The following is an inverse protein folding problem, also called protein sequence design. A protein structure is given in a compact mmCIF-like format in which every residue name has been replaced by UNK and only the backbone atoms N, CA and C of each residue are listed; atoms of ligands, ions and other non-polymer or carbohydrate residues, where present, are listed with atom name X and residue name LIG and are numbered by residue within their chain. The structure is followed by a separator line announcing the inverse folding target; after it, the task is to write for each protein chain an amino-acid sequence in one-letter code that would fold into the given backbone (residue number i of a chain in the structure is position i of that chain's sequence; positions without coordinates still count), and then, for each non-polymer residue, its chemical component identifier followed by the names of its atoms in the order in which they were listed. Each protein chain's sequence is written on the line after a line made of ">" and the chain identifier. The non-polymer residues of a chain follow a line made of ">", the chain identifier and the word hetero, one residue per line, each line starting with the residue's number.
data_IF_397612101453
#
_entry.id   IF_397612101453
#
_cell.length_a   1.000
_cell.length_b   1.000
_cell.length_c   1.000
_cell.angle_alpha   90.00
_cell.angle_beta   90.00
_cell.angle_gamma   90.00
#
_symmetry.space_group_name_H-M   'P 1'
#
loop_
_entity.id
_entity.type
_entity.pdbx_description
1 polymer ?
#
# COMPACT_ATOMS: atom_id res chain seq x y z
N UNK A 1 -7.78 25.75 21.59
CA UNK A 1 -8.25 24.96 22.19
C UNK A 1 -8.19 23.80 22.79
N UNK A 2 -7.53 23.31 23.99
CA UNK A 2 -6.63 21.72 24.67
C UNK A 2 -7.83 21.23 25.81
N UNK A 3 -8.71 20.77 25.32
CA UNK A 3 -9.72 19.53 26.35
C UNK A 3 -8.93 18.61 26.62
N UNK A 4 -8.60 18.51 27.98
CA UNK A 4 -8.19 17.13 29.28
C UNK A 4 -9.16 16.22 28.30
N UNK A 5 -8.71 14.88 28.56
CA UNK A 5 -9.22 13.71 28.17
C UNK A 5 -8.85 12.56 28.83
N UNK A 6 -10.42 11.93 29.19
CA UNK A 6 -10.50 10.58 30.29
C UNK A 6 -9.24 9.41 29.62
N UNK A 7 -8.30 9.00 30.43
CA UNK A 7 -7.35 8.46 29.97
C UNK A 7 -8.38 6.81 29.35
N UNK A 8 -8.97 6.71 30.05
CA UNK A 8 -9.75 5.05 30.02
C UNK A 8 -11.20 5.47 29.23
N UNK A 9 -11.88 6.32 28.39
CA UNK A 9 -12.84 6.72 28.06
C UNK A 9 -12.23 6.32 26.60
N UNK A 10 -13.01 6.18 25.39
CA UNK A 10 -12.72 5.92 24.55
C UNK A 10 -13.93 7.02 23.75
N UNK A 11 -13.48 7.72 23.32
CA UNK A 11 -13.39 8.83 22.22
C UNK A 11 -13.95 8.60 20.28
N UNK A 12 -15.01 9.23 19.36
CA UNK A 12 -15.19 8.74 18.63
C UNK A 12 -15.16 10.67 17.96
N UNK A 13 -14.39 10.80 16.71
CA UNK A 13 -14.97 11.83 16.02
C UNK A 13 -15.26 11.51 14.61
N UNK A 14 -16.51 12.05 14.39
CA UNK A 14 -17.79 11.90 13.44
C UNK A 14 -17.94 12.85 12.71
N UNK A 15 -18.17 12.81 11.07
CA UNK A 15 -18.66 13.36 10.42
C UNK A 15 -20.27 13.41 10.01
N UNK A 16 -20.33 14.34 9.83
CA UNK A 16 -22.26 14.82 9.23
C UNK A 16 -22.34 15.74 7.88
N UNK A 17 -22.99 14.96 7.04
CA UNK A 17 -23.37 15.79 6.14
C UNK A 17 -24.20 15.56 5.23
N UNK A 18 -25.20 16.28 5.16
CA UNK A 18 -26.50 16.13 3.96
C UNK A 18 -25.66 16.32 2.21
N UNK A 19 -26.50 15.15 1.70
CA UNK A 19 -27.13 15.53 0.17
C UNK A 19 -27.98 15.89 -0.07
N UNK A 20 -28.48 16.92 -1.16
CA UNK A 20 -29.38 17.77 -1.64
C UNK A 20 -29.26 17.95 -3.60
N UNK A 21 -29.23 16.90 -4.44
CA UNK A 21 -29.40 17.10 -5.79
C UNK A 21 -27.96 17.15 -6.01
N UNK A 22 -27.82 16.97 -6.98
CA UNK A 22 -25.98 17.18 -7.70
C UNK A 22 -25.77 15.87 -7.44
N UNK A 23 -24.19 16.13 -7.65
CA UNK A 23 -22.72 14.95 -7.70
C UNK A 23 -22.35 14.73 -6.64
N UNK A 24 -22.84 13.76 -5.65
CA UNK A 24 -22.28 13.74 -4.19
C UNK A 24 -21.02 13.81 -3.44
N UNK A 25 -20.35 15.06 -2.99
CA UNK A 25 -19.22 15.31 -2.56
C UNK A 25 -19.17 13.93 -1.18
N UNK A 26 -18.26 12.90 -1.51
CA UNK A 26 -17.87 12.02 -0.43
C UNK A 26 -16.88 12.09 0.14
N UNK A 27 -17.10 12.80 1.71
CA UNK A 27 -16.34 13.54 2.88
C UNK A 27 -15.79 11.80 3.44
N UNK A 28 -14.73 11.74 3.60
CA UNK A 28 -13.64 10.44 4.21
C UNK A 28 -13.06 11.07 5.50
N UNK A 29 -13.27 10.28 6.57
CA UNK A 29 -12.24 10.94 7.81
C UNK A 29 -11.05 9.82 8.16
N UNK A 30 -9.89 10.41 8.52
CA UNK A 30 -9.00 10.02 8.80
C UNK A 30 -8.38 10.05 10.27
N UNK A 31 -7.90 8.93 10.99
CA UNK A 31 -6.93 8.95 11.81
C UNK A 31 -5.49 8.86 12.09
N UNK A 32 -4.44 9.64 12.06
CA UNK A 32 -3.11 9.62 11.54
C UNK A 32 -2.61 8.96 12.88
N UNK A 33 -1.90 8.02 12.84
CA UNK A 33 -1.07 7.70 14.57
C UNK A 33 0.38 7.54 13.97
N UNK A 34 0.86 8.65 15.05
CA UNK A 34 2.25 9.43 14.90
C UNK A 34 3.31 8.85 15.88
N UNK A 35 4.23 8.03 16.01
CA UNK A 35 4.91 7.61 17.09
C UNK A 35 6.43 9.03 17.46
N UNK A 36 6.49 8.64 19.01
CA UNK A 36 7.92 9.26 19.25
C UNK A 36 8.78 10.05 18.52
N UNK A 37 9.29 9.95 17.60
CA UNK A 37 9.49 9.95 16.28
C UNK A 37 9.46 10.94 15.35
N UNK A 38 7.92 11.68 15.36
CA UNK A 38 6.96 11.82 14.51
C UNK A 38 7.23 11.14 12.81
N UNK A 39 7.26 9.67 13.26
CA UNK A 39 6.73 8.99 11.80
C UNK A 39 5.49 8.62 11.99
N UNK A 40 4.49 8.54 11.25
CA UNK A 40 3.25 7.71 10.69
C UNK A 40 4.02 6.37 10.85
N UNK A 41 3.07 5.67 11.71
CA UNK A 41 3.11 4.33 11.43
C UNK A 41 1.81 3.17 11.23
N UNK A 42 0.73 3.92 11.68
CA UNK A 42 -0.51 3.52 11.44
C UNK A 42 -1.60 4.89 10.38
N UNK A 43 -2.70 4.29 9.97
CA UNK A 43 -4.27 5.08 9.90
C UNK A 43 -5.15 4.66 9.76
N UNK A 44 -5.96 5.24 10.71
CA UNK A 44 -7.16 4.14 10.61
C UNK A 44 -8.52 5.03 9.41
N UNK A 45 -8.36 4.54 8.25
CA UNK A 45 -9.69 5.06 7.03
C UNK A 45 -10.01 4.15 6.19
N UNK A 46 -10.68 4.10 5.28
CA UNK A 46 -11.83 3.47 4.95
C UNK A 46 -11.21 2.10 4.30
N UNK A 47 -10.06 2.49 3.54
CA UNK A 47 -9.41 1.05 3.22
C UNK A 47 -8.50 0.18 4.57
N UNK A 48 -8.30 1.05 5.18
CA UNK A 48 -7.70 -0.12 6.47
C UNK A 48 -8.18 0.50 8.02
N UNK A 49 -9.46 -0.08 8.04
CA UNK A 49 -10.40 -0.05 8.98
C UNK A 49 -9.89 0.10 10.52
N UNK A 50 -9.03 -0.71 10.59
CA UNK A 50 -8.52 -1.05 12.14
C UNK A 50 -6.89 -0.46 12.06
N UNK A 51 -6.86 -0.07 13.39
CA UNK A 51 -4.99 0.44 13.24
C UNK A 51 -4.54 0.04 14.26
N UNK A 52 -3.14 0.32 14.70
CA UNK A 52 -2.78 -0.12 15.86
C UNK A 52 -3.13 -1.18 17.06
N UNK A 53 -3.43 -2.55 16.65
CA UNK A 53 -4.78 -3.48 17.31
C UNK A 53 -5.60 -2.83 17.78
N UNK A 54 -6.40 -2.42 16.98
CA UNK A 54 -8.17 -1.70 17.11
C UNK A 54 -8.06 -0.65 18.18
N UNK A 55 -6.99 -0.14 18.60
CA UNK A 55 -7.20 0.80 19.07
C UNK A 55 -7.55 2.19 18.37
N UNK A 56 -7.53 2.08 17.18
CA UNK A 56 -8.02 3.32 16.00
C UNK A 56 -9.15 2.14 14.98
N UNK A 57 -10.29 2.52 14.96
CA UNK A 57 -11.40 1.86 14.36
C UNK A 57 -11.75 2.89 13.02
N UNK A 58 -12.00 2.85 12.73
CA UNK A 58 -13.07 3.10 11.24
C UNK A 58 -14.13 2.26 11.28
N UNK A 59 -15.57 3.33 11.36
CA UNK A 59 -16.54 2.85 10.85
C UNK A 59 -17.13 2.21 9.70
N UNK A 60 -16.41 2.22 8.46
CA UNK A 60 -16.48 2.21 7.03
C UNK A 60 -16.83 3.20 6.00
N UNK A 61 -17.03 2.76 4.77
CA UNK A 61 -17.38 4.02 4.34
C UNK A 61 -18.44 3.93 3.73
N UNK A 62 -18.94 5.70 3.76
CA UNK A 62 -20.87 5.87 3.83
C UNK A 62 -20.63 6.70 2.26
N UNK A 63 -21.03 6.50 1.27
CA UNK A 63 -20.78 7.17 0.05
C UNK A 63 -21.80 8.16 -0.09
N UNK A 64 -23.49 8.16 0.66
CA UNK A 64 -24.36 9.06 0.61
C UNK A 64 -24.48 9.98 1.24
N UNK A 65 -24.34 9.81 2.84
CA UNK A 65 -24.71 10.82 4.10
C UNK A 65 -26.39 10.32 4.01
N UNK A 66 -27.10 9.37 3.53
CA UNK A 66 -28.39 9.27 4.09
C UNK A 66 -28.71 8.79 5.10
N UNK A 67 -27.84 8.45 6.48
CA UNK A 67 -28.04 7.82 7.51
C UNK A 67 -28.44 8.83 8.23
N UNK A 68 -29.41 8.65 9.50
CA UNK A 68 -29.75 9.57 10.47
C UNK A 68 -28.72 9.39 11.52
N UNK A 69 -28.00 10.11 11.38
CA UNK A 69 -26.71 10.84 12.93
C UNK A 69 -25.25 10.78 11.77
N UNK A 70 -24.42 10.26 12.79
CA UNK A 70 -22.61 9.98 12.28
C UNK A 70 -22.78 9.26 11.30
N UNK A 71 -22.19 9.76 9.92
CA UNK A 71 -22.15 9.01 8.44
C UNK A 71 -20.86 8.19 8.80
N UNK A 72 -20.10 9.09 8.95
CA UNK A 72 -18.44 8.57 8.70
C UNK A 72 -18.10 9.08 10.54
N UNK A 73 -17.35 7.68 11.12
CA UNK A 73 -16.20 8.41 12.25
C UNK A 73 -15.27 7.36 12.23
N UNK A 74 -14.30 8.04 13.21
CA UNK A 74 -13.27 7.12 13.57
C UNK A 74 -13.37 7.14 15.23
N UNK A 75 -13.16 6.02 15.44
CA UNK A 75 -13.36 5.33 17.52
C UNK A 75 -12.14 5.16 17.79
N UNK A 76 -11.74 6.27 18.63
CA UNK A 76 -10.28 6.21 19.40
C UNK A 76 -10.17 5.23 20.84
N UNK A 77 -9.86 4.00 21.21
CA UNK A 77 -9.83 3.65 22.41
C UNK A 77 -8.81 4.21 23.02
N UNK A 78 -8.72 5.15 23.99
CA UNK A 78 -7.22 5.75 24.23
C UNK A 78 -6.33 4.50 25.58
N UNK A 79 -7.32 3.89 26.47
CA UNK A 79 -6.94 3.23 26.93
C UNK A 79 -5.29 1.51 26.19
N UNK A 80 -6.17 1.51 24.82
CA UNK A 80 -5.54 0.50 24.44
C UNK A 80 -4.78 1.39 23.18
N UNK A 81 -3.96 2.58 23.10
CA UNK A 81 -3.54 3.14 22.38
C UNK A 81 -2.03 3.10 23.16
N UNK A 82 -0.75 2.63 22.35
CA UNK A 82 0.68 2.07 22.60
C UNK A 82 1.25 3.59 23.04
N UNK A 83 2.37 2.64 23.97
CA UNK A 83 2.77 3.98 25.01
C UNK A 83 3.89 4.81 23.87
N UNK A 84 4.23 4.32 22.41
CA UNK A 84 5.43 4.69 21.68
C UNK A 84 4.52 5.99 20.53
N UNK A 85 3.09 5.68 20.63
CA UNK A 85 2.14 6.66 19.93
C UNK A 85 1.47 7.84 20.60
N UNK A 86 2.35 8.61 20.96
CA UNK A 86 1.85 9.80 21.85
C UNK A 86 1.20 10.71 21.13
N UNK A 87 0.47 10.53 19.99
CA UNK A 87 -0.33 11.42 18.99
C UNK A 87 -1.09 10.93 18.00
N UNK A 88 -2.51 11.09 17.72
CA UNK A 88 -3.23 10.44 16.66
C UNK A 88 -3.78 12.10 16.35
N UNK A 89 -3.83 12.62 14.93
CA UNK A 89 -4.13 13.60 13.76
C UNK A 89 -5.27 13.09 13.31
N UNK A 90 -6.12 13.93 13.63
CA UNK A 90 -7.55 13.34 12.89
C UNK A 90 -7.84 14.52 11.72
N UNK A 91 -8.30 14.05 10.09
CA UNK A 91 -8.19 14.86 9.16
C UNK A 91 -9.56 14.41 8.55
N UNK A 92 -10.31 15.27 7.91
CA UNK A 92 -11.70 15.21 7.26
C UNK A 92 -10.95 15.01 5.59
N UNK A 93 -11.76 14.63 4.64
CA UNK A 93 -11.34 14.65 2.82
C UNK A 93 -12.06 14.66 2.28
N UNK A 94 -12.27 15.63 1.21
CA UNK A 94 -13.47 15.53 0.34
C UNK A 94 -12.70 14.63 -1.20
N UNK A 95 -13.21 13.21 -0.44
CA UNK A 95 -12.36 12.34 -1.20
C UNK A 95 -12.91 11.94 -3.09
N UNK A 96 -14.22 12.48 -3.61
CA UNK A 96 -14.01 12.33 -4.36
C UNK A 96 -13.64 13.27 -5.36
N UNK A 97 -13.86 14.66 -4.90
CA UNK A 97 -13.72 16.01 -5.55
C UNK A 97 -14.15 16.97 -4.75
N UNK A 98 -14.58 18.44 -5.20
CA UNK A 98 -15.20 19.32 -4.53
C UNK A 98 -14.36 20.16 -3.36
N UNK A 99 -15.10 21.47 -2.68
CA UNK A 99 -14.06 21.48 -1.59
C UNK A 99 -15.27 21.55 -0.41
N UNK A 100 -14.81 21.16 0.83
CA UNK A 100 -15.42 21.62 2.07
C UNK A 100 -16.54 22.76 2.36
N UNK A 101 -16.58 23.49 1.72
CA UNK A 101 -17.06 24.70 1.29
C UNK A 101 -18.50 24.37 0.79
N UNK A 102 -18.51 23.43 -0.11
CA UNK A 102 -19.38 22.51 -0.81
C UNK A 102 -20.45 21.69 -0.21
N UNK A 103 -20.05 21.24 1.08
CA UNK A 103 -19.97 19.69 1.66
C UNK A 103 -21.59 20.54 2.31
N UNK A 104 -22.64 19.97 2.33
CA UNK A 104 -24.26 20.48 2.53
C UNK A 104 -24.21 20.44 4.01
N UNK A 105 -24.59 20.92 5.00
CA UNK A 105 -24.61 20.51 5.93
C UNK A 105 -23.30 19.95 7.23
N UNK A 106 -21.92 20.37 6.29
CA UNK A 106 -20.44 19.43 6.85
C UNK A 106 -20.42 19.99 8.15
N UNK A 107 -20.63 18.55 9.22
CA UNK A 107 -20.28 19.45 10.45
C UNK A 107 -19.39 18.16 11.17
N UNK A 108 -18.25 18.44 11.81
CA UNK A 108 -17.29 17.42 12.49
C UNK A 108 -17.61 17.74 14.02
N UNK A 109 -17.70 16.39 14.86
CA UNK A 109 -18.18 16.18 16.35
C UNK A 109 -17.24 15.18 16.47
N UNK A 110 -16.70 15.56 17.99
CA UNK A 110 -15.90 14.62 18.70
C UNK A 110 -16.91 14.86 20.20
N UNK A 111 -16.79 13.08 20.42
CA UNK A 111 -17.78 12.29 21.26
C UNK A 111 -16.93 11.82 22.27
N UNK A 112 -17.00 11.96 23.44
CA UNK A 112 -16.85 10.74 24.46
C UNK A 112 -17.75 9.31 24.40
N UNK A 113 -17.87 8.73 24.02
CA UNK A 113 -18.34 7.82 23.85
C UNK A 113 -18.74 7.06 25.01
N UNK A 114 -18.29 7.04 26.28
CA UNK A 114 -18.68 6.73 27.77
C UNK A 114 -19.99 7.61 27.72
N UNK A 115 -19.97 8.95 28.03
CA UNK A 115 -20.56 9.75 28.66
C UNK A 115 -21.61 9.61 27.49
N UNK A 116 -21.61 9.69 26.05
CA UNK A 116 -22.04 9.94 25.05
C UNK A 116 -22.57 11.72 25.03
N UNK A 117 -21.49 12.56 25.48
CA UNK A 117 -21.35 14.04 25.46
C UNK A 117 -20.30 14.44 24.20
N UNK A 118 -20.92 15.09 23.41
CA UNK A 118 -20.04 16.11 22.60
C UNK A 118 -19.06 17.02 23.20
N UNK A 119 -17.81 16.57 22.89
CA UNK A 119 -16.51 17.71 23.48
C UNK A 119 -15.92 18.39 22.99
N UNK A 120 -16.04 18.46 20.82
CA UNK A 120 -15.69 19.18 20.39
C UNK A 120 -16.86 19.28 19.49
N UNK A 121 -17.01 20.57 18.64
CA UNK A 121 -17.81 20.72 17.30
C UNK A 121 -17.26 21.76 16.45
N UNK A 122 -17.14 21.43 14.94
CA UNK A 122 -16.42 22.79 14.15
C UNK A 122 -17.84 22.42 12.67
N UNK A 123 -17.71 23.77 12.56
CA UNK A 123 -18.63 23.16 10.85
C UNK A 123 -17.40 22.95 9.78
N UNK A 124 -17.53 21.94 8.54
CA UNK A 124 -16.54 22.19 7.67
C UNK A 124 -16.86 23.14 6.28
N UNK A 125 -18.13 24.08 6.55
CA UNK A 125 -18.68 24.82 5.15
C UNK A 125 -18.02 25.85 5.51
N UNK A 126 -17.56 26.67 6.61
CA UNK A 126 -16.40 28.02 6.63
C UNK A 126 -14.96 27.74 6.51
N UNK A 127 -14.66 26.58 5.61
CA UNK A 127 -13.03 26.53 5.24
C UNK A 127 -13.42 26.63 3.81
N UNK A 128 -14.66 27.25 3.43
CA UNK A 128 -14.57 27.47 1.47
C UNK A 128 -13.72 26.41 0.61
N UNK A 129 -12.68 26.99 0.24
CA UNK A 129 -12.03 26.75 -0.98
C UNK A 129 -11.26 24.76 -1.12
N UNK A 130 -11.11 24.84 0.57
CA UNK A 130 -9.95 23.69 0.57
C UNK A 130 -10.86 22.70 0.65
N UNK A 131 -10.12 21.21 0.36
CA UNK A 131 -10.70 20.06 0.40
C UNK A 131 -10.17 19.32 1.37
N UNK A 132 -9.67 20.11 2.78
CA UNK A 132 -9.31 18.70 3.73
C UNK A 132 -9.41 19.77 4.78
N UNK A 133 -9.45 19.75 6.05
CA UNK A 133 -9.47 20.09 7.20
C UNK A 133 -8.76 18.83 8.06
N UNK A 134 -7.20 19.61 8.68
CA UNK A 134 -7.00 19.23 10.39
C UNK A 134 -7.64 19.51 11.07
N UNK A 135 -8.72 18.33 11.59
CA UNK A 135 -9.88 18.74 12.61
C UNK A 135 -8.90 19.16 14.27
N UNK A 136 -8.48 18.01 14.41
CA UNK A 136 -7.61 18.35 16.22
C UNK A 136 -6.62 17.51 16.04
N UNK A 137 -5.98 17.09 17.41
CA UNK A 137 -5.01 16.40 17.99
C UNK A 137 -5.06 15.67 19.03
N UNK A 138 -5.22 14.37 19.18
CA UNK A 138 -5.00 13.50 20.27
C UNK A 138 -3.74 13.19 20.73
N UNK A 139 -3.01 13.84 22.18
CA UNK A 139 -2.03 13.83 22.21
C UNK A 139 -1.93 13.21 23.63
N UNK A 140 -0.78 12.73 23.77
CA UNK A 140 -0.77 11.87 25.18
C UNK A 140 0.65 13.22 25.90
N UNK A 141 0.61 13.21 27.04
CA UNK A 141 1.47 14.04 28.21
C UNK A 141 2.64 13.25 28.36
N UNK A 142 3.95 13.30 28.51
CA UNK A 142 4.57 12.04 29.37
C UNK A 142 4.28 11.71 30.88
N UNK A 143 2.97 12.84 31.43
CA UNK A 143 2.55 12.26 33.10
C UNK A 143 2.00 11.08 32.45
N UNK A 144 1.12 10.84 31.27
CA UNK A 144 0.34 9.91 30.77
C UNK A 144 -1.06 10.55 30.55
N UNK A 145 -1.65 11.84 30.80
CA UNK A 145 -3.11 12.35 30.47
C UNK A 145 -2.88 12.68 29.19
N UNK A 146 -4.02 12.61 28.92
CA UNK A 146 -4.54 12.55 27.24
C UNK A 146 -5.47 14.48 27.27
N UNK A 147 -5.12 14.86 25.81
CA UNK A 147 -5.50 16.07 25.58
C UNK A 147 -6.38 15.98 24.23
N UNK A 148 -7.31 16.92 23.70
CA UNK A 148 -7.80 16.80 22.61
C UNK A 148 -7.47 18.45 21.93
N UNK A 149 -6.52 18.83 21.14
CA UNK A 149 -6.70 19.78 20.79
C UNK A 149 -7.26 20.57 19.53
N UNK A 150 -8.23 21.25 19.53
CA UNK A 150 -8.65 21.60 18.15
C UNK A 150 -7.72 22.47 17.32
N UNK A 151 -7.07 21.99 16.43
CA UNK A 151 -6.43 22.86 15.22
C UNK A 151 -7.27 23.53 14.04
N UNK A 152 -8.29 22.95 13.89
CA UNK A 152 -9.33 23.40 12.56
C UNK A 152 -8.26 24.20 11.64
N UNK A 153 -7.50 23.40 10.66
CA UNK A 153 -6.12 23.94 10.38
C UNK A 153 -6.89 23.22 8.50
N UNK A 154 -7.12 24.01 7.72
CA UNK A 154 -7.43 24.16 6.35
C UNK A 154 -6.27 23.34 5.28
N UNK A 155 -6.07 22.53 4.83
CA UNK A 155 -5.53 22.10 3.45
C UNK A 155 -5.90 21.87 1.94
N UNK A 156 -5.21 21.15 1.49
CA UNK A 156 -5.45 20.95 0.03
C UNK A 156 -5.15 19.43 0.18
N UNK A 157 -5.57 18.48 -0.50
CA UNK A 157 -5.22 16.67 -0.60
C UNK A 157 -7.23 16.11 -0.51
N UNK A 158 -6.34 15.21 -1.02
CA UNK A 158 -7.91 14.00 -0.88
C UNK A 158 -7.58 12.83 0.19
N UNK A 159 -6.67 12.84 0.61
CA UNK A 159 -5.60 11.76 1.15
C UNK A 159 -4.88 12.28 2.28
N UNK A 160 -4.54 11.58 3.14
CA UNK A 160 -3.05 11.80 4.52
C UNK A 160 -2.22 12.34 3.90
N UNK A 161 -1.62 11.44 2.46
CA UNK A 161 -0.39 11.35 1.96
C UNK A 161 -0.19 12.82 1.31
N UNK A 162 -1.84 13.21 0.35
CA UNK A 162 -1.81 14.54 0.22
C UNK A 162 -0.87 15.79 0.63
N UNK A 163 -1.86 15.45 2.43
CA UNK A 163 -1.58 16.86 2.84
C UNK A 163 0.15 16.68 4.24
N UNK A 164 1.04 15.85 3.71
CA UNK A 164 2.04 15.39 4.71
C UNK A 164 2.66 16.74 4.79
N UNK A 165 2.87 17.39 4.18
CA UNK A 165 3.87 19.00 4.40
C UNK A 165 2.67 19.68 5.75
N UNK A 166 1.40 19.98 5.39
CA UNK A 166 0.85 20.35 6.68
C UNK A 166 0.43 19.28 7.86
N UNK A 167 0.42 18.44 8.19
CA UNK A 167 0.69 17.00 8.84
C UNK A 167 2.41 17.06 10.02
N UNK A 168 3.20 17.70 9.04
CA UNK A 168 4.82 17.90 9.22
C UNK A 168 4.73 19.27 10.70
N UNK A 169 3.98 20.07 9.98
CA UNK A 169 3.83 21.40 10.65
C UNK A 169 3.18 20.94 12.03
N UNK A 170 2.03 20.40 12.24
CA UNK A 170 1.39 19.92 12.99
C UNK A 170 1.78 18.99 14.00
N UNK A 171 2.74 17.64 13.32
CA UNK A 171 4.01 16.90 14.44
C UNK A 171 4.54 17.86 15.04
N UNK A 172 5.78 18.55 14.37
CA UNK A 172 6.37 19.23 14.97
C UNK A 172 6.11 20.02 16.27
N UNK A 173 4.67 20.73 16.13
CA UNK A 173 4.44 21.40 17.55
C UNK A 173 4.29 20.04 18.29
N UNK A 174 3.80 18.91 18.44
CA UNK A 174 3.62 18.08 19.26
C UNK A 174 4.98 17.23 19.90
N UNK A 175 5.92 17.02 18.78
CA UNK A 175 7.02 16.26 19.18
C UNK A 175 8.49 17.07 18.42
N UNK A 176 8.25 18.21 19.38
CA UNK A 176 9.61 19.09 19.36
C UNK A 176 10.88 18.38 18.66
N UNK A 177 10.96 17.06 19.30
CA UNK A 177 12.33 16.14 19.12
C UNK A 177 12.55 15.63 17.93
N UNK A 178 11.58 15.20 17.50
CA UNK A 178 11.09 14.94 15.60
C UNK A 178 11.75 15.83 15.01
N UNK A 179 11.85 17.55 15.76
CA UNK A 179 12.20 18.25 14.29
C UNK A 179 13.56 18.36 14.38
N UNK A 180 14.47 17.97 15.63
CA UNK A 180 16.15 17.74 16.33
C UNK A 180 16.73 16.65 15.26
N UNK A 181 16.36 15.76 14.74
CA UNK A 181 16.61 14.69 13.78
C UNK A 181 17.18 14.74 12.65
N UNK A 182 16.94 16.34 11.60
CA UNK A 182 17.43 16.08 10.39
C UNK A 182 15.88 16.33 10.08
N UNK A 183 15.84 17.41 8.80
CA UNK A 183 14.82 17.35 8.00
C UNK A 183 14.07 16.89 7.11
N UNK A 184 13.93 15.56 7.01
CA UNK A 184 13.76 14.23 6.26
C UNK A 184 12.86 13.51 6.96
N UNK A 185 13.10 13.26 8.09
CA UNK A 185 11.91 12.19 8.94
C UNK A 185 10.51 12.19 8.79
N UNK A 186 10.81 13.47 9.49
CA UNK A 186 9.13 14.20 10.35
C UNK A 186 8.06 14.02 8.87
N UNK A 187 7.11 12.92 9.67
CA UNK A 187 5.64 12.49 8.73
C UNK A 187 6.60 11.30 7.57
N UNK A 188 7.96 11.08 8.12
CA UNK A 188 7.88 9.62 6.91
C UNK A 188 6.94 8.95 7.53
N UNK A 189 6.25 7.93 6.34
CA UNK A 189 5.48 6.93 6.44
C UNK A 189 5.90 5.60 6.75
N UNK A 190 5.74 4.69 7.80
CA UNK A 190 6.62 3.01 7.52
C UNK A 190 5.08 2.61 8.32
N UNK A 191 4.07 2.06 7.27
CA UNK A 191 3.78 1.10 7.99
C UNK A 191 3.94 -0.22 7.55
N UNK A 192 3.99 -0.92 8.98
CA UNK A 192 3.76 -2.18 9.48
C UNK A 192 2.41 -3.35 8.91
N UNK A 193 2.82 -3.96 7.63
CA UNK A 193 1.25 -4.56 7.43
C UNK A 193 1.18 -5.92 7.49
N UNK A 194 0.06 -6.32 7.74
CA UNK A 194 -0.42 -7.48 7.98
C UNK A 194 -1.09 -8.36 7.13
N UNK A 195 -1.81 -9.67 6.46
CA UNK A 195 -2.72 -9.82 5.73
C UNK A 195 -4.00 -9.25 5.90
N UNK A 196 -4.48 -9.03 4.73
CA UNK A 196 -5.54 -8.22 4.40
C UNK A 196 -5.58 -6.46 4.69
N UNK A 197 -4.50 -6.16 5.23
CA UNK A 197 -4.50 -4.92 4.76
C UNK A 197 -4.02 -4.04 3.25
N UNK A 198 -4.56 -2.07 3.94
CA UNK A 198 -4.06 -1.82 2.29
C UNK A 198 -3.72 -0.56 2.88
N UNK A 199 -2.73 0.11 1.66
CA UNK A 199 -1.93 1.64 2.19
C UNK A 199 -2.28 1.48 0.75
N UNK A 200 -2.64 3.25 0.79
CA UNK A 200 -3.39 3.94 0.07
C UNK A 200 -1.71 5.15 -0.34
N UNK A 201 -1.38 5.10 -1.64
CA UNK A 201 -0.34 5.88 -2.21
C UNK A 201 -0.46 7.53 -2.11
N UNK A 202 -1.91 7.99 -1.83
CA UNK A 202 -2.53 9.16 -2.75
C UNK A 202 -2.13 9.29 -3.86
N UNK A 203 -1.97 10.88 -4.18
CA UNK A 203 -1.99 11.63 -5.54
C UNK A 203 -0.39 11.65 -5.49
N UNK A 204 0.30 11.89 -5.02
CA UNK A 204 1.56 12.56 -5.22
C UNK A 204 3.07 11.78 -5.95
N UNK A 205 2.85 10.39 -4.92
CA UNK A 205 3.73 9.53 -5.47
C UNK A 205 3.44 8.98 -6.83
N UNK A 206 4.99 9.26 -7.34
CA UNK A 206 5.04 8.76 -8.61
C UNK A 206 5.85 7.44 -9.32
N UNK A 207 6.80 7.29 -8.49
CA UNK A 207 6.93 5.91 -8.84
C UNK A 207 7.57 5.60 -7.16
N UNK A 208 7.15 3.88 -7.48
CA UNK A 208 7.65 3.55 -6.41
C UNK A 208 8.58 2.07 -6.59
N UNK A 209 9.54 1.30 -5.53
CA UNK A 209 10.26 0.35 -5.50
C UNK A 209 9.14 -0.75 -4.76
N UNK A 210 8.87 -1.73 -5.62
CA UNK A 210 8.86 -3.11 -4.49
C UNK A 210 9.56 -3.87 -4.48
N UNK A 211 9.88 -3.93 -3.59
CA UNK A 211 11.04 -5.00 -2.93
C UNK A 211 10.76 -6.20 -2.30
N UNK A 212 11.08 -7.75 -2.93
CA UNK A 212 10.90 -8.59 -2.51
C UNK A 212 12.06 -9.50 -1.76
N UNK A 213 12.20 -10.17 -0.22
CA UNK A 213 13.38 -10.80 0.01
C UNK A 213 12.72 -12.03 0.78
N UNK A 214 14.15 -12.41 1.08
CA UNK A 214 13.18 -14.07 1.37
C UNK A 214 14.94 -14.75 2.13
N UNK A 215 14.81 -15.90 3.41
CA UNK A 215 15.58 -16.30 3.53
C UNK A 215 15.75 -18.04 2.83
N UNK A 216 16.70 -18.59 2.43
CA UNK A 216 16.87 -20.00 2.29
C UNK A 216 17.55 -20.79 3.43
N UNK A 217 16.75 -21.87 3.81
CA UNK A 217 17.64 -22.75 4.61
C UNK A 217 18.31 -23.78 4.61
N UNK A 218 18.31 -24.06 3.15
CA UNK A 218 19.28 -25.15 2.44
C UNK A 218 19.58 -25.62 0.83
N UNK A 219 20.46 -25.04 0.18
CA UNK A 219 20.53 -24.76 -1.17
C UNK A 219 19.91 -23.74 -1.60
N UNK A 220 20.11 -23.50 -3.26
CA UNK A 220 19.94 -22.45 -4.13
C UNK A 220 18.13 -22.79 -4.40
N UNK A 221 17.16 -22.12 -3.58
CA UNK A 221 15.76 -22.02 -3.77
C UNK A 221 15.75 -20.60 -5.08
N UNK A 222 15.20 -21.38 -6.41
CA UNK A 222 15.36 -20.20 -6.60
C UNK A 222 13.59 -19.60 -6.83
N UNK A 223 13.08 -18.54 -6.60
CA UNK A 223 12.23 -18.12 -6.84
C UNK A 223 11.97 -16.84 -7.33
N UNK A 224 11.28 -16.90 -8.53
CA UNK A 224 10.67 -16.02 -9.45
C UNK A 224 9.40 -14.95 -9.08
N UNK A 225 10.29 -13.58 -9.02
CA UNK A 225 8.67 -12.84 -8.98
C UNK A 225 8.31 -12.36 -10.39
N UNK A 226 7.18 -12.06 -10.73
CA UNK A 226 6.27 -11.99 -11.64
C UNK A 226 5.33 -10.84 -11.31
N UNK A 227 5.38 -10.02 -12.42
CA UNK A 227 3.96 -8.68 -12.22
C UNK A 227 3.00 -8.52 -13.24
N UNK A 228 1.68 -9.44 -12.65
CA UNK A 228 0.88 -9.55 -13.66
C UNK A 228 -0.02 -8.48 -13.68
N UNK A 229 -0.01 -7.68 -15.32
CA UNK A 229 -1.21 -6.45 -15.24
C UNK A 229 -2.28 -6.97 -15.54
N UNK A 230 -3.51 -6.89 -15.02
CA UNK A 230 -5.08 -7.44 -15.12
C UNK A 230 -5.95 -5.96 -15.60
N UNK A 231 -6.89 -6.04 -16.12
CA UNK A 231 -8.09 -5.42 -15.95
C UNK A 231 -8.78 -5.41 -15.34
N UNK A 232 -9.95 -4.74 -14.79
CA UNK A 232 -11.40 -5.05 -14.20
C UNK A 232 -11.75 -6.18 -13.77
N UNK A 233 -12.12 -6.43 -15.54
CA UNK A 233 -12.53 -7.74 -15.51
C UNK A 233 -11.59 -9.21 -15.13
N UNK A 234 -10.36 -9.16 -14.98
CA UNK A 234 -9.49 -10.12 -14.79
C UNK A 234 -8.66 -10.78 -16.15
N UNK A 235 -8.93 -9.50 -16.81
CA UNK A 235 -8.22 -10.07 -18.47
C UNK A 235 -6.56 -9.82 -18.05
N UNK A 236 -5.56 -10.71 -18.16
CA UNK A 236 -4.24 -10.29 -18.02
C UNK A 236 -3.74 -9.66 -19.56
N UNK A 237 -3.54 -8.15 -19.21
CA UNK A 237 -2.94 -7.49 -20.05
C UNK A 237 -1.63 -7.55 -20.64
N UNK A 238 -0.81 -8.22 -19.63
CA UNK A 238 0.93 -8.47 -19.68
C UNK A 238 1.47 -8.37 -18.67
N UNK A 239 2.45 -9.19 -18.72
CA UNK A 239 3.22 -9.74 -17.55
C UNK A 239 4.74 -9.21 -17.39
N UNK A 240 5.57 -8.55 -16.43
CA UNK A 240 6.48 -8.62 -16.49
C UNK A 240 7.43 -9.13 -14.98
N UNK A 241 8.77 -10.28 -15.69
CA UNK A 241 9.12 -10.88 -15.27
C UNK A 241 10.49 -11.21 -15.52
N UNK A 242 11.42 -12.39 -14.97
CA UNK A 242 12.94 -12.63 -15.64
C UNK A 242 12.70 -12.47 -17.27
N UNK A 243 12.01 -13.09 -18.10
CA UNK A 243 12.10 -13.32 -19.49
C UNK A 243 11.65 -11.90 -20.21
N UNK A 244 10.80 -11.13 -19.36
CA UNK A 244 10.30 -9.47 -19.88
C UNK A 244 10.79 -8.63 -19.23
N UNK A 245 11.11 -8.20 -18.41
CA UNK A 245 11.99 -6.95 -18.20
C UNK A 245 11.33 -6.00 -17.63
N UNK A 246 10.63 -5.78 -18.80
CA UNK A 246 10.11 -4.09 -18.78
C UNK A 246 8.37 -4.08 -19.54
N UNK A 247 7.80 -3.26 -18.93
CA UNK A 247 6.10 -3.54 -20.29
C UNK A 247 6.44 -2.86 -21.22
N UNK A 248 6.18 -3.18 -22.47
CA UNK A 248 6.09 -2.28 -23.75
C UNK A 248 4.52 -2.54 -24.25
N UNK A 249 3.38 -2.74 -23.79
CA UNK A 249 2.41 -2.98 -24.77
C UNK A 249 1.13 -1.61 -24.01
N UNK A 250 0.31 -1.30 -25.08
CA UNK A 250 -0.25 0.02 -25.19
C UNK A 250 -0.96 0.55 -24.08
N UNK A 251 -1.27 -0.56 -22.83
CA UNK A 251 -2.17 0.04 -21.85
C UNK A 251 -1.10 0.54 -20.87
N UNK A 252 -0.34 0.95 -20.79
CA UNK A 252 0.74 2.02 -20.27
C UNK A 252 1.40 2.21 -21.12
N UNK A 253 2.91 3.96 -20.68
CA UNK A 253 4.17 3.82 -21.13
C UNK A 253 4.98 3.04 -21.15
N UNK A 254 5.88 2.45 -22.14
CA UNK A 254 7.23 1.46 -22.20
C UNK A 254 7.72 1.91 -20.54
N UNK A 255 8.15 0.59 -20.24
CA UNK A 255 8.78 1.11 -18.80
C UNK A 255 8.43 1.31 -17.72
N UNK A 256 7.08 1.63 -17.75
CA UNK A 256 5.74 1.56 -16.77
C UNK A 256 6.24 0.70 -15.27
N UNK A 257 6.36 -0.81 -15.61
CA UNK A 257 6.69 -1.55 -15.19
C UNK A 257 8.59 -2.05 -15.36
N UNK A 258 9.33 -2.00 -14.44
CA UNK A 258 10.56 -3.02 -14.66
C UNK A 258 10.78 -3.44 -14.03
N UNK A 259 11.58 -4.59 -14.46
CA UNK A 259 12.08 -5.93 -13.25
C UNK A 259 13.71 -5.96 -13.56
N UNK A 260 14.25 -5.52 -12.50
CA UNK A 260 15.82 -5.36 -12.25
C UNK A 260 16.09 -6.23 -12.36
N UNK A 261 16.09 -7.46 -12.73
CA UNK A 261 16.63 -8.88 -12.84
C UNK A 261 16.19 -9.88 -11.97
N UNK A 262 16.88 -11.19 -12.02
CA UNK A 262 16.12 -12.37 -11.35
C UNK A 262 17.53 -12.83 -10.10
N UNK A 263 17.18 -12.94 -9.25
CA UNK A 263 18.39 -13.28 -8.12
C UNK A 263 18.15 -15.19 -8.13
N UNK A 264 18.53 -15.66 -8.89
CA UNK A 264 18.85 -17.35 -8.20
C UNK A 264 19.06 -17.52 -7.14
N UNK A 265 19.25 -17.06 -6.05
CA UNK A 265 20.06 -17.51 -5.01
C UNK A 265 19.39 -16.68 -3.44
N UNK A 266 19.08 -15.56 -3.70
CA UNK A 266 18.47 -15.03 -2.18
C UNK A 266 19.81 -14.81 -1.53
N UNK A 267 20.95 -14.75 -2.22
CA UNK A 267 22.07 -14.50 -0.99
C UNK A 267 22.27 -12.83 -1.07
N UNK A 268 22.08 -12.57 -0.27
CA UNK A 268 22.38 -10.76 0.06
C UNK A 268 21.87 -10.40 1.45
N UNK A 269 21.89 -8.97 1.38
CA UNK A 269 21.31 -8.20 2.66
C UNK A 269 20.06 -7.40 1.61
N UNK A 270 19.25 -7.42 2.17
CA UNK A 270 17.84 -6.62 1.66
C UNK A 270 16.72 -7.53 0.75
N UNK A 271 16.43 -6.60 -0.39
CA UNK A 271 15.60 -7.15 -1.24
C UNK A 271 16.52 -8.58 -2.10
N UNK A 272 15.89 -9.32 -2.45
CA UNK A 272 16.49 -10.48 -3.50
C UNK A 272 15.97 -9.67 -4.67
N UNK A 273 14.90 -9.36 -4.97
CA UNK A 273 14.05 -9.10 -6.46
C UNK A 273 13.51 -7.53 -6.33
N UNK A 274 13.42 -6.64 -6.82
CA UNK A 274 12.74 -5.84 -7.45
C UNK A 274 12.38 -4.90 -8.47
N UNK A 275 10.94 -4.74 -8.26
CA UNK A 275 9.65 -4.42 -9.31
C UNK A 275 10.01 -2.50 -9.59
N UNK A 276 10.27 -1.73 -10.08
CA UNK A 276 10.04 -0.30 -10.31
C UNK A 276 8.43 -0.11 -11.10
N UNK A 277 7.84 0.76 -10.62
CA UNK A 277 6.64 1.21 -11.28
C UNK A 277 6.60 2.44 -11.13
N UNK A 278 6.08 3.23 -12.09
CA UNK A 278 6.28 4.38 -12.83
C UNK A 278 4.19 4.74 -12.99
N UNK A 279 4.13 5.10 -11.79
CA UNK A 279 2.09 5.59 -11.20
C UNK A 279 1.46 6.41 -12.47
N UNK A 280 2.08 6.76 -12.74
CA UNK A 280 1.42 8.27 -13.38
C UNK A 280 2.02 7.63 -15.24
N UNK A 281 2.11 6.84 -15.64
CA UNK A 281 2.33 5.59 -16.78
C UNK A 281 1.41 4.83 -17.14
N UNK A 282 0.54 4.08 -15.99
CA UNK A 282 -0.47 2.86 -16.62
C UNK A 282 -1.73 3.99 -17.16
N UNK A 283 -2.19 3.18 -17.95
CA UNK A 283 -3.61 3.53 -18.96
C UNK A 283 -4.59 2.97 -17.75
N UNK A 284 -6.00 3.82 -18.39
CA UNK A 284 -7.31 3.52 -17.55
C UNK A 284 -7.76 2.24 -17.08
N UNK A 285 -7.11 1.02 -17.99
CA UNK A 285 -7.52 -0.04 -18.56
C UNK A 285 -6.85 -1.05 -17.52
N UNK A 286 -5.79 -0.87 -16.77
CA UNK A 286 -4.79 -1.11 -16.05
C UNK A 286 -5.33 -1.24 -14.74
N UNK A 287 -6.09 -1.85 -13.93
CA UNK A 287 -6.45 -2.02 -12.61
C UNK A 287 -5.84 -2.67 -11.61
N UNK A 288 -5.87 -3.88 -11.82
CA UNK A 288 -4.67 -4.69 -10.74
C UNK A 288 -3.24 -5.00 -11.17
N UNK A 289 -2.41 -4.89 -10.60
CA UNK A 289 -0.99 -5.26 -10.66
C UNK A 289 -0.58 -6.34 -9.55
N UNK A 290 -0.30 -7.66 -9.52
CA UNK A 290 -0.29 -8.70 -9.16
C UNK A 290 1.66 -9.25 -9.02
N UNK A 291 2.09 -9.04 -7.78
CA UNK A 291 3.03 -9.68 -7.34
C UNK A 291 2.75 -11.28 -7.00
N UNK A 292 3.12 -11.72 -8.41
CA UNK A 292 3.46 -13.14 -7.69
C UNK A 292 4.53 -14.05 -7.66
N UNK A 293 4.90 -14.85 -6.53
CA UNK A 293 6.14 -15.73 -6.69
C UNK A 293 5.84 -16.68 -6.36
N UNK A 294 6.78 -17.48 -7.49
CA UNK A 294 6.90 -19.04 -8.16
C UNK A 294 8.32 -19.82 -7.74
N UNK A 295 8.07 -20.83 -7.12
CA UNK A 295 9.21 -21.36 -7.28
C UNK A 295 9.25 -22.65 -8.14
N UNK A 296 10.60 -22.15 -8.45
CA UNK A 296 11.45 -22.80 -10.26
C UNK A 296 11.72 -23.82 -9.97
N UNK A 297 12.08 -23.96 -8.34
CA UNK A 297 12.67 -25.54 -7.80
C UNK A 297 11.71 -26.63 -7.56
N UNK A 298 12.30 -27.45 -8.32
CA UNK A 298 10.85 -29.18 -8.44
C UNK A 298 11.29 -29.57 -7.20
N UNK A 299 9.91 -30.03 -5.86
CA UNK A 299 10.28 -30.55 -5.09
C UNK A 299 10.58 -29.65 -3.89
N UNK A 300 10.53 -28.32 -4.24
CA UNK A 300 10.64 -27.41 -3.09
C UNK A 300 9.45 -26.65 -3.19
N UNK A 301 8.92 -25.97 -1.95
CA UNK A 301 7.84 -26.09 -1.32
C UNK A 301 8.19 -24.14 -0.29
N UNK A 302 6.60 -23.44 -0.75
CA UNK A 302 7.33 -22.06 0.74
C UNK A 302 7.26 -22.89 1.77
N UNK A 303 7.11 -23.91 2.36
CA UNK A 303 7.02 -24.56 3.96
C UNK A 303 9.09 -24.56 4.06
N UNK A 304 9.90 -24.50 2.96
CA UNK A 304 11.31 -24.27 3.04
C UNK A 304 11.98 -22.73 2.92
N UNK A 305 11.09 -21.95 2.57
CA UNK A 305 11.35 -20.51 2.50
C UNK A 305 11.19 -20.06 3.67
N UNK A 306 12.36 -18.80 4.23
CA UNK A 306 12.05 -18.49 5.69
C UNK A 306 11.94 -16.83 5.70
N UNK A 307 11.40 -16.17 6.39
CA UNK A 307 10.98 -14.49 6.08
C UNK A 307 10.64 -13.87 5.04
N UNK A 308 9.78 -14.74 4.36
CA UNK A 308 9.33 -13.72 3.00
C UNK A 308 8.50 -12.32 3.66
N UNK A 309 9.07 -11.55 2.44
CA UNK A 309 8.90 -10.36 2.95
C UNK A 309 8.54 -9.32 1.58
N UNK A 310 7.60 -8.74 1.47
CA UNK A 310 7.28 -7.96 0.11
C UNK A 310 7.38 -6.05 1.17
N UNK A 311 8.31 -4.93 0.51
CA UNK A 311 8.02 -3.81 1.03
C UNK A 311 7.99 -3.00 -0.04
N UNK A 312 7.48 -1.41 -0.04
CA UNK A 312 7.33 -0.50 -0.90
C UNK A 312 8.50 0.94 -0.35
N UNK A 313 8.79 1.25 -1.57
CA UNK A 313 9.70 2.10 -1.05
C UNK A 313 9.70 3.09 -2.25
N UNK A 314 9.34 4.52 -1.62
CA UNK A 314 9.14 5.47 -2.71
C UNK A 314 10.58 6.12 -3.53
N UNK A 315 10.57 6.11 -4.76
CA UNK A 315 11.85 5.50 -5.40
C UNK A 315 12.10 7.86 -5.06
N UNK A 316 11.68 8.45 -4.97
CA UNK A 316 12.06 9.73 -5.14
C UNK A 316 12.77 10.46 -3.32
N UNK A 317 12.49 9.70 -2.46
CA UNK A 317 12.88 9.94 -1.48
C UNK A 317 13.83 8.62 -0.73
N UNK A 318 13.36 7.56 -1.26
CA UNK A 318 14.26 6.32 -0.59
C UNK A 318 13.78 5.50 0.59
N UNK A 319 12.53 6.58 0.99
CA UNK A 319 11.84 6.41 2.36
C UNK A 319 10.81 4.59 1.89
N UNK A 320 11.20 3.67 2.89
CA UNK A 320 10.48 2.62 2.79
C UNK A 320 9.09 2.88 3.27
N UNK A 321 7.51 3.36 2.80
CA UNK A 321 6.30 3.74 2.67
C UNK A 321 5.73 2.37 3.94
N UNK A 322 6.07 1.24 3.63
CA UNK A 322 5.36 -0.51 4.36
C UNK A 322 6.12 -1.28 3.80
N UNK A 323 5.64 -2.30 4.90
CA UNK A 323 6.27 -3.84 4.71
C UNK A 323 5.81 -4.90 4.95
N UNK A 324 5.31 -5.99 4.58
CA UNK A 324 4.63 -6.88 4.55
C UNK A 324 5.20 -7.88 5.05
N UNK A 325 5.41 -8.87 6.17
CA UNK A 325 6.06 -10.16 6.34
C UNK A 325 5.13 -10.84 6.60
N UNK A 326 5.42 -12.00 5.90
CA UNK A 326 4.42 -13.55 5.80
C UNK A 326 5.19 -14.46 7.06
N UNK A 327 4.50 -14.62 8.07
CA UNK A 327 4.79 -15.58 9.12
C UNK A 327 4.82 -17.17 8.52
N UNK A 328 3.93 -17.03 7.43
CA UNK A 328 3.20 -18.40 7.39
C UNK A 328 3.02 -18.68 5.54
N UNK A 329 4.01 -18.27 4.65
CA UNK A 329 3.50 -19.03 3.17
C UNK A 329 2.98 -20.01 2.75
N UNK A 330 2.65 -20.92 3.25
CA UNK A 330 1.67 -22.01 3.34
C UNK A 330 2.90 -23.41 2.43
N UNK A 331 2.59 -24.72 2.27
CA UNK A 331 2.94 -25.54 1.54
C UNK A 331 2.89 -26.13 0.13
N UNK A 332 2.11 -24.35 -0.63
CA UNK A 332 2.23 -24.85 -2.24
C UNK A 332 3.66 -23.78 -2.56
N UNK A 333 3.72 -24.08 -3.81
CA UNK A 333 4.53 -23.56 -4.63
C UNK A 333 5.01 -22.22 -5.40
N UNK A 334 3.45 -21.57 -5.07
CA UNK A 334 3.50 -20.36 -5.66
C UNK A 334 2.88 -18.92 -4.29
N UNK A 335 2.75 -18.06 -4.38
CA UNK A 335 2.61 -17.27 -3.68
C UNK A 335 1.72 -16.07 -4.10
N UNK A 336 0.71 -15.42 -4.53
CA UNK A 336 0.74 -13.75 -4.38
C UNK A 336 0.48 -12.95 -3.52
N UNK A 337 1.63 -12.34 -3.16
CA UNK A 337 2.54 -11.71 -1.97
C UNK A 337 1.10 -10.50 -1.90
N UNK A 338 1.17 -9.58 -2.89
CA UNK A 338 0.64 -8.39 -2.87
C UNK A 338 -0.07 -7.91 -4.27
N UNK A 339 -1.00 -7.11 -4.66
CA UNK A 339 -0.79 -6.46 -5.31
C UNK A 339 -1.30 -4.84 -5.16
N UNK A 340 -1.22 -4.08 -6.75
CA UNK A 340 -1.54 -3.22 -6.25
C UNK A 340 -3.05 -2.76 -7.20
N UNK A 341 -3.81 -2.02 -6.08
CA UNK A 341 -5.08 -1.95 -7.26
C UNK A 341 -5.66 -0.26 -7.29
N UNK A 342 -6.26 -0.45 -8.13
CA UNK A 342 -6.98 1.61 -8.33
C UNK A 342 -8.48 1.43 -7.49
N UNK A 343 -7.80 2.30 -6.52
CA UNK A 343 -9.22 3.45 -5.80
C UNK A 343 -10.36 3.90 -7.00
N UNK A 344 -11.31 4.12 -6.46
CA UNK A 344 -12.26 5.33 -6.98
C UNK A 344 -11.44 6.55 -7.40
N UNK A 345 -10.76 6.74 -7.30
CA UNK A 345 -9.99 8.42 -7.66
C UNK A 345 -9.53 7.71 -9.12
N UNK A 346 -8.62 6.71 -8.91
CA UNK A 346 -7.66 6.11 -9.82
C UNK A 346 -6.99 6.18 -9.24
N UNK A 347 -6.43 6.09 -8.06
CA UNK A 347 -5.14 6.27 -7.20
C UNK A 347 -4.67 4.85 -7.19
N UNK A 348 -3.91 4.11 -6.95
CA UNK A 348 -3.04 3.44 -6.64
C UNK A 348 -3.03 3.00 -5.02
N UNK A 349 -3.44 1.99 -4.56
CA UNK A 349 -3.18 1.48 -3.19
C UNK A 349 -2.34 0.21 -3.42
N UNK A 350 -1.27 -0.53 -2.19
CA UNK A 350 -0.83 -1.63 -2.14
C UNK A 350 -1.87 -2.69 -1.05
N UNK A 351 -1.74 -3.64 -1.44
CA UNK A 351 -2.62 -4.57 -0.72
C UNK A 351 -1.41 -5.67 -0.57
N UNK A 352 -2.11 -5.95 1.16
CA UNK A 352 -1.21 -7.39 1.65
C UNK A 352 -1.77 -8.53 1.46
N UNK A 353 -1.72 -9.51 0.69
CA UNK A 353 -2.53 -10.66 0.12
C UNK A 353 -1.93 -11.56 1.17
N UNK A 354 -0.79 -12.43 0.47
CA UNK A 354 0.09 -13.38 1.59
C UNK A 354 -1.02 -14.78 1.18
N UNK A 355 -1.78 -14.90 -0.40
CA UNK A 355 -2.42 -15.90 -0.68
C UNK A 355 -1.46 -17.29 -1.18
N UNK A 356 -1.66 -18.24 -0.85
CA UNK A 356 -0.97 -19.30 -1.38
C UNK A 356 -1.68 -19.98 -2.90
N UNK A 357 -0.92 -20.04 -4.21
CA UNK A 357 -1.26 -21.07 -4.94
C UNK A 357 -0.63 -21.68 -5.89
N UNK A 358 -0.95 -22.35 -7.02
CA UNK A 358 -0.12 -23.56 -7.52
C UNK A 358 0.29 -23.14 -8.45
N UNK A 359 1.76 -23.52 -9.04
CA UNK A 359 2.54 -23.51 -10.29
C UNK A 359 3.40 -23.07 -10.24
N UNK A 360 4.03 -23.10 -11.06
CA UNK A 360 5.75 -22.84 -11.56
C UNK A 360 6.28 -22.17 -12.45
N UNK A 361 5.10 -21.71 -12.78
CA UNK A 361 5.66 -19.97 -13.61
C UNK A 361 4.15 -18.76 -13.44
N UNK A 362 3.81 -17.74 -13.74
CA UNK A 362 2.98 -16.83 -13.64
C UNK A 362 1.49 -17.45 -13.74
N UNK A 363 1.16 -18.02 -15.25
CA UNK A 363 0.50 -18.44 -15.92
C UNK A 363 -0.24 -19.61 -15.27
N UNK A 364 0.22 -20.24 -14.48
CA UNK A 364 -0.30 -21.24 -13.64
C UNK A 364 -1.61 -20.63 -12.80
N UNK A 365 -1.06 -19.48 -12.31
CA UNK A 365 -1.50 -18.66 -10.93
C UNK A 365 -3.06 -17.78 -11.51
N UNK A 366 -3.30 -17.67 -13.13
CA UNK A 366 -3.88 -16.36 -13.51
C UNK A 366 -5.56 -17.18 -13.18
N UNK A 367 -6.18 -18.32 -13.05
CA UNK A 367 -6.88 -18.53 -12.59
C UNK A 367 -7.61 -17.76 -10.87
N UNK A 368 -6.43 -18.06 -10.29
CA UNK A 368 -6.47 -17.42 -8.48
C UNK A 368 -6.12 -15.90 -8.90
N UNK A 369 -5.24 -15.58 -9.71
CA UNK A 369 -5.86 -13.83 -9.72
C UNK A 369 -6.79 -13.26 -9.96
N UNK A 370 -7.75 -13.94 -11.18
CA UNK A 370 -8.84 -13.71 -11.19
C UNK A 370 -10.01 -13.71 -10.86
N UNK A 371 -10.12 -14.64 -9.52
CA UNK A 371 -10.81 -14.64 -8.41
C UNK A 371 -10.31 -13.63 -7.64
N UNK A 372 -8.98 -13.48 -6.94
CA UNK A 372 -8.52 -11.95 -6.24
C UNK A 372 -9.24 -10.84 -7.18
N UNK A 373 -9.02 -10.47 -8.32
CA UNK A 373 -9.60 -9.25 -8.69
C UNK A 373 -10.69 -8.97 -8.20
N UNK A 374 -12.03 -9.70 -8.08
CA UNK A 374 -13.52 -9.33 -7.37
C UNK A 374 -13.26 -9.51 -5.73
N UNK A 375 -11.94 -10.05 -5.06
CA UNK A 375 -12.05 -10.27 -4.13
C UNK A 375 -11.47 -8.90 -2.80
N UNK A 376 -12.11 -8.31 -1.98
CA UNK A 376 -11.76 -7.12 -1.43
C UNK A 376 -10.70 -7.64 -0.22
N UNK A 377 -9.69 -6.90 -0.38
CA UNK A 377 -8.95 -7.17 0.60
C UNK A 377 -8.83 -7.34 2.07
N UNK A 378 -9.78 -7.03 2.66
CA UNK A 378 -10.01 -6.71 3.95
C UNK A 378 -10.93 -8.18 4.72
N UNK A 379 -11.22 -9.12 3.16
CA UNK A 379 -11.49 -10.51 3.42
C UNK A 379 -10.72 -11.33 4.29
N UNK A 380 -9.13 -10.93 3.82
CA UNK A 380 -8.14 -11.89 4.28
C UNK A 380 -8.11 -11.73 5.86
N UNK A 381 -8.26 -10.33 6.53
CA UNK A 381 -7.81 -10.14 7.40
C UNK A 381 -8.27 -11.04 9.04
N UNK A 382 -6.80 -11.61 9.33
CA UNK A 382 -7.26 -12.69 9.97
C UNK A 382 -7.20 -14.10 10.25
N UNK A 383 -7.54 -14.13 8.67
CA UNK A 383 -7.74 -15.75 8.76
C UNK A 383 -6.39 -16.58 7.82
N UNK A 384 -6.18 -17.66 8.14
CA UNK A 384 -5.18 -19.01 7.38
C UNK A 384 -6.11 -18.92 5.75
N UNK A 385 -6.70 -18.03 5.08
CA UNK A 385 -7.18 -18.77 4.08
C UNK A 385 -6.61 -19.19 2.70
N UNK A 386 -6.40 -20.34 2.48
CA UNK A 386 -6.17 -20.84 1.80
C UNK A 386 -7.25 -21.40 0.97
N UNK A 387 -7.46 -20.55 -0.29
CA UNK A 387 -8.51 -20.55 -1.13
C UNK A 387 -8.84 -22.03 -1.49
N UNK A 388 -10.13 -22.68 -0.99
CA UNK A 388 -9.98 -24.33 -1.31
C UNK A 388 -10.32 -23.76 -3.23
N UNK A 389 -9.85 -24.19 -3.26
CA UNK A 389 -9.74 -24.33 -5.41
C UNK A 389 -10.01 -25.60 -5.73
N UNK A 390 -11.49 -26.24 -5.77
CA UNK A 390 -11.97 -27.69 -5.58
C UNK A 390 -11.74 -27.74 -7.66
N UNK A 391 -10.58 -27.89 -8.29
CA UNK A 391 -9.84 -28.30 -9.17
C UNK A 391 -9.74 -29.96 -8.82
N UNK A 392 -9.81 -31.18 -9.06
CA UNK A 392 -9.57 -31.84 -9.29
C UNK A 392 -8.08 -32.24 -9.84
N UNK A 393 -6.84 -32.65 -9.59
CA UNK A 393 -5.68 -32.91 -10.57
C UNK A 393 -6.29 -33.46 -11.75
N UNK A 394 -5.76 -32.98 -12.81
CA UNK A 394 -6.03 -34.09 -14.27
C UNK A 394 -5.84 -35.86 -13.68
N UNK A 395 -6.93 -36.55 -13.72
CA UNK A 395 -6.75 -37.80 -13.66
C UNK A 395 -5.83 -38.49 -14.66
N UNK A 396 -4.52 -39.06 -13.83
CA UNK A 396 -3.54 -39.63 -14.16
C UNK A 396 -4.14 -40.17 -15.34
N UNK A 397 -4.13 -40.49 -16.46
CA UNK A 397 -4.86 -40.79 -17.70
C UNK A 397 -3.70 -42.18 -18.06
N UNK A 398 -3.18 -42.89 -18.40
CA UNK A 398 -2.92 -44.73 -18.98
C UNK A 398 -1.55 -43.89 -20.04
N UNK A 399 -0.47 -44.73 -19.54
CA UNK A 399 0.53 -44.53 -20.20
C UNK A 399 0.50 -44.21 -22.05
N UNK A 400 0.31 -43.48 -23.15
CA UNK A 400 0.43 -43.15 -24.29
C UNK A 400 2.15 -42.86 -24.69
N UNK A 401 2.45 -43.88 -25.58
CA UNK A 401 4.00 -43.22 -25.55
C UNK A 401 4.20 -42.18 -26.46
N UNK A 402 5.54 -41.68 -25.57
CA UNK A 402 6.21 -40.31 -26.27
C UNK A 402 6.33 -40.06 -27.54
N UNK A 403 5.05 -39.67 -28.55
CA UNK A 403 5.81 -39.12 -30.11
C UNK A 403 6.84 -37.70 -29.59
N UNK A 404 7.91 -37.94 -30.42
CA UNK A 404 9.38 -36.91 -30.59
C UNK A 404 8.82 -35.69 -31.31
N UNK A 405 8.58 -34.48 -30.75
CA UNK A 405 8.90 -33.36 -31.53
C UNK A 405 9.69 -32.85 -31.74
N UNK A 406 10.25 -32.76 -32.89
CA UNK A 406 11.32 -32.23 -33.65
C UNK A 406 11.22 -31.06 -34.37
N UNK A 407 11.51 -29.55 -33.91
CA UNK A 407 11.45 -28.52 -34.48
C UNK A 407 12.31 -28.23 -35.73
N UNK A 408 11.59 -27.99 -36.88
CA UNK A 408 11.56 -27.51 -38.16
C UNK A 408 12.54 -26.45 -37.95
N UNK A 409 13.97 -26.98 -38.44
CA UNK A 409 15.27 -25.64 -38.64
C UNK A 409 14.82 -24.99 -39.84
N UNK A 410 13.88 -23.87 -39.91
CA UNK A 410 14.13 -22.88 -41.03
C UNK A 410 15.39 -21.72 -40.89
N UNK A 411 16.12 -21.69 -41.32
CA UNK A 411 17.38 -20.69 -41.44
C UNK A 411 17.00 -19.52 -41.88
N UNK A 412 17.27 -18.49 -40.82
CA UNK A 412 17.72 -16.98 -41.53
C UNK A 412 18.72 -17.05 -41.05
N UNK A 413 19.65 -16.77 -42.22
CA UNK A 413 21.38 -16.26 -41.35
C UNK A 413 21.13 -14.88 -41.30
N UNK A 414 21.45 -14.28 -39.94
CA UNK A 414 21.76 -13.05 -39.64
C UNK A 414 22.81 -12.73 -38.91
N UNK A 415 23.68 -11.84 -38.58
CA UNK A 415 24.89 -12.04 -37.89
C UNK A 415 24.39 -11.35 -36.31
N UNK A 416 24.73 -12.18 -35.57
CA UNK A 416 24.98 -11.88 -33.80
C UNK A 416 25.53 -10.79 -33.41
N UNK A 417 25.48 -9.89 -32.77
CA UNK A 417 26.26 -8.75 -32.07
C UNK A 417 26.64 -9.63 -31.27
N UNK A 418 27.76 -8.96 -30.86
CA UNK A 418 28.40 -9.35 -29.69
C UNK A 418 28.23 -8.90 -28.59
N UNK A 419 27.22 -9.27 -27.67
CA UNK A 419 26.71 -8.53 -26.38
C UNK A 419 27.98 -8.58 -24.93
N UNK A 420 28.77 -9.02 -24.88
CA UNK A 420 29.95 -8.82 -24.17
C UNK A 420 30.79 -7.62 -24.11
N UNK A 421 30.44 -6.98 -25.34
CA UNK A 421 31.20 -5.41 -25.46
C UNK A 421 30.47 -4.32 -25.09
N UNK A 422 28.94 -4.21 -25.31
CA UNK A 422 28.02 -3.33 -25.01
C UNK A 422 27.85 -2.97 -22.95
N UNK A 423 28.07 -4.23 -21.68
CA UNK A 423 27.94 -4.21 -20.91
C UNK A 423 29.43 -3.29 -20.12
N UNK A 424 30.35 -3.61 -20.80
CA UNK A 424 31.72 -2.69 -20.73
C UNK A 424 31.58 -1.20 -20.76
N UNK A 425 31.51 -0.81 -22.20
CA UNK A 425 31.12 0.77 -22.66
C UNK A 425 30.13 1.21 -21.91
N UNK A 426 28.70 0.66 -21.13
CA UNK A 426 27.91 1.34 -20.36
C UNK A 426 28.31 1.51 -18.93
N UNK A 427 29.03 0.66 -18.08
CA UNK A 427 29.75 1.05 -17.18
C UNK A 427 31.04 2.44 -17.11
N UNK A 428 31.82 2.17 -18.30
CA UNK A 428 32.65 3.39 -18.37
C UNK A 428 32.29 4.62 -18.43
N UNK A 429 30.93 4.53 -19.08
CA UNK A 429 30.44 5.86 -19.16
C UNK A 429 30.01 6.27 -18.04
N UNK A 430 29.05 5.66 -17.18
CA UNK A 430 28.87 6.04 -15.78
C UNK A 430 30.17 6.41 -14.68
N UNK A 431 31.01 6.18 -14.96
CA UNK A 431 32.53 5.77 -13.93
C UNK A 431 32.98 7.41 -14.47
N UNK A 432 32.50 7.84 -15.38
CA UNK A 432 33.46 8.89 -16.17
C UNK A 432 32.66 10.54 -15.93
N UNK A 433 31.07 10.72 -15.68
CA UNK A 433 30.36 11.53 -15.30
C UNK A 433 30.44 11.92 -13.63
N UNK A 434 31.45 11.08 -13.05
CA UNK A 434 31.31 11.08 -11.52
C UNK A 434 32.34 11.77 -11.25
N UNK A 435 33.71 13.05 -11.79
CA UNK A 435 34.94 13.16 -11.90
C UNK A 435 35.02 14.36 -12.07
N UNK A 436 34.18 14.86 -12.50
CA UNK A 436 33.98 16.53 -12.59
C UNK A 436 33.71 17.47 -11.41
N UNK A 437 33.19 17.06 -10.35
CA UNK A 437 32.99 17.98 -9.49
C UNK A 437 33.79 17.95 -7.84
N UNK A 438 35.22 17.91 -8.33
CA UNK A 438 36.13 18.32 -7.73
C UNK A 438 37.31 19.36 -8.19
N UNK A 439 37.97 20.35 -7.48
CA UNK A 439 39.28 21.24 -7.56
C UNK A 439 39.09 22.06 -8.60
N UNK A 440 38.23 23.52 -8.49
CA UNK A 440 38.62 24.71 -7.19
C UNK A 440 37.72 25.59 -6.96
#
# INVERSE_FOLDING_TARGET
>A
MSIPLSPNSTYSVGVLWDFVGGQPIDVDIQAIAVDNRGVIVDCAYYNNLKALGKALVHSGDELDGRTDGVDEKVTLNLAKMPQNVPLIIVAVFCYTGGSLGQVKSGTVVVTDETSRTPVFQTVMNQYGKFRALIVGAFSRSYAGGFAFDALSDPCDGQHFMDVLPSLTRVVRRYIPSAAASGQNAVCAVNFQMQKGNVFDFGRNTQQIVCGLGWDTTFGQVDLDVSCVLMDKSGEVLETVFFGNLRSERRHSAVGAVVHTGDNLTGEGSGDDEQVILHMDQFGPTVYNIFFVINIYTRGVTFAQVANPYCRVVDASTGAELCRYRLNDAGRQNALVIARLARNLTGNFGFHALGVSSRGTIWKDTVPDLQLLVQTPTGQFLGSQMTLNFAGAPPSQGAAGNPQIYQPQQQAYAGQRPNLQGSQQAYIQRMNSQNQCCTIM
#
